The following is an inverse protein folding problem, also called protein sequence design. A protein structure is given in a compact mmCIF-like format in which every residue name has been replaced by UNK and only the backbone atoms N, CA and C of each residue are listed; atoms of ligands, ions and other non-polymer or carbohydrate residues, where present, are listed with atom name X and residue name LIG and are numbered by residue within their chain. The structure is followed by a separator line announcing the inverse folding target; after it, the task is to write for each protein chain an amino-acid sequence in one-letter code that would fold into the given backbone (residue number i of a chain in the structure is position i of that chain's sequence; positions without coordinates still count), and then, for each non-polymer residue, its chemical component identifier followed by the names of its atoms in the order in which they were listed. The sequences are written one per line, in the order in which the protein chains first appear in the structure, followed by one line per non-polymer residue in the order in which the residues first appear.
data_IF_397706035768
#
_entry.id   IF_397706035768
#
_cell.length_a   1.000
_cell.length_b   1.000
_cell.length_c   1.000
_cell.angle_alpha   90.00
_cell.angle_beta   90.00
_cell.angle_gamma   90.00
#
_symmetry.space_group_name_H-M   'P 1'
#
loop_
_entity.id
_entity.type
_entity.pdbx_description
1 polymer ?
#
# COMPACT_ATOMS: atom_id res chain seq x y z
N UNK A 1 -29.24 7.50 32.05
CA UNK A 1 -28.36 6.04 32.10
C UNK A 1 -26.79 6.19 32.33
N UNK A 2 -26.48 6.28 33.77
CA UNK A 2 -25.40 7.01 34.47
C UNK A 2 -24.48 5.34 34.11
N UNK A 3 -23.77 5.69 32.65
CA UNK A 3 -22.33 4.57 32.64
C UNK A 3 -21.73 4.65 33.44
N UNK A 4 -21.52 3.26 34.36
CA UNK A 4 -20.78 2.56 35.36
C UNK A 4 -19.15 3.40 35.05
N UNK A 5 -18.49 4.46 35.83
CA UNK A 5 -17.11 4.19 35.70
C UNK A 5 -16.36 2.88 36.08
N UNK A 6 -16.18 2.55 35.14
CA UNK A 6 -15.08 1.39 35.29
C UNK A 6 -13.42 1.68 35.77
N UNK A 7 -13.33 1.48 36.90
CA UNK A 7 -12.37 1.82 37.27
C UNK A 7 -11.11 1.61 37.22
N UNK A 8 -10.58 1.55 36.26
CA UNK A 8 -9.24 1.74 34.86
C UNK A 8 -8.92 2.68 34.85
N UNK A 9 -8.09 3.18 35.68
CA UNK A 9 -7.20 4.36 35.59
C UNK A 9 -6.65 4.60 34.22
N UNK A 10 -7.14 4.87 32.97
CA UNK A 10 -6.82 5.42 31.44
C UNK A 10 -5.35 6.40 31.61
N UNK A 11 -4.37 6.30 31.44
CA UNK A 11 -3.43 7.48 30.98
C UNK A 11 -4.01 8.28 30.36
N UNK A 12 -3.11 9.88 30.75
CA UNK A 12 -3.84 11.04 29.80
C UNK A 12 -2.85 10.42 28.96
N UNK A 13 -3.36 11.84 27.70
CA UNK A 13 -2.67 11.84 26.26
C UNK A 13 -0.86 11.86 26.52
N UNK A 14 -0.89 12.99 27.29
CA UNK A 14 0.14 13.89 27.88
C UNK A 14 1.48 12.83 28.56
N UNK A 15 0.83 11.82 29.32
CA UNK A 15 1.46 10.64 30.12
C UNK A 15 1.69 9.41 29.26
N UNK A 16 1.21 9.33 28.22
CA UNK A 16 1.43 8.55 27.09
C UNK A 16 2.63 9.12 26.37
N UNK A 17 2.52 10.40 25.89
CA UNK A 17 3.66 10.98 25.17
C UNK A 17 5.11 11.75 25.68
N UNK A 18 4.69 11.80 27.22
CA UNK A 18 5.80 11.34 28.15
C UNK A 18 6.73 9.99 28.09
N UNK A 19 5.64 9.14 28.30
CA UNK A 19 5.85 7.81 28.86
C UNK A 19 7.28 7.28 26.79
N UNK A 20 6.63 7.36 26.15
CA UNK A 20 7.04 6.36 24.70
C UNK A 20 7.33 7.91 23.73
N UNK A 21 7.54 8.86 23.92
CA UNK A 21 8.08 9.71 22.98
C UNK A 21 8.23 10.03 21.57
N UNK A 22 8.65 9.73 20.86
CA UNK A 22 8.92 9.53 19.59
C UNK A 22 7.61 8.12 18.84
N UNK A 23 7.57 7.29 19.85
CA UNK A 23 7.38 5.84 19.61
C UNK A 23 5.93 6.24 19.16
N UNK A 24 5.19 7.11 19.31
CA UNK A 24 3.65 7.19 19.39
C UNK A 24 3.46 8.60 18.35
N UNK A 25 2.74 8.97 17.96
CA UNK A 25 2.23 9.65 17.17
C UNK A 25 0.92 10.01 17.33
N UNK A 26 0.48 11.05 17.53
CA UNK A 26 -1.40 11.56 17.74
C UNK A 26 -1.72 11.45 15.75
N UNK A 27 -2.91 10.65 15.93
CA UNK A 27 -3.08 10.50 14.74
C UNK A 27 -3.86 11.99 13.58
N UNK A 28 -4.13 13.05 14.71
CA UNK A 28 -4.33 14.13 14.14
C UNK A 28 -2.53 15.30 13.57
N UNK A 29 -1.63 14.66 13.77
CA UNK A 29 -0.24 15.12 13.34
C UNK A 29 0.58 13.94 12.64
N UNK A 30 -0.37 12.34 12.11
CA UNK A 30 0.17 12.21 10.97
C UNK A 30 0.10 12.70 9.67
N UNK A 31 1.02 12.63 9.28
CA UNK A 31 1.01 13.36 7.67
C UNK A 31 0.47 12.40 6.83
N UNK A 32 -0.85 12.38 5.92
CA UNK A 32 -0.93 11.56 5.30
C UNK A 32 0.47 11.76 3.79
N UNK A 33 0.41 10.04 3.23
CA UNK A 33 1.12 10.09 2.38
C UNK A 33 0.32 10.90 1.30
N UNK A 34 0.82 12.09 0.47
CA UNK A 34 -0.26 12.12 -0.81
C UNK A 34 0.65 11.84 -2.07
N UNK A 35 1.28 10.86 -2.25
CA UNK A 35 2.11 10.36 -3.10
C UNK A 35 1.55 9.01 -3.21
N UNK A 36 0.66 8.94 -4.64
CA UNK A 36 0.38 7.61 -4.98
C UNK A 36 0.57 7.07 -6.28
N UNK A 37 1.00 5.72 -6.67
CA UNK A 37 0.92 4.83 -8.33
C UNK A 37 -0.10 4.60 -8.47
N UNK A 38 -0.88 5.44 -9.31
CA UNK A 38 -2.17 4.86 -10.27
C UNK A 38 -1.84 3.37 -10.44
N UNK A 39 -2.97 2.78 -11.15
CA UNK A 39 -3.37 2.04 -12.19
C UNK A 39 -3.33 2.56 -13.48
N UNK A 40 -3.38 1.48 -14.21
CA UNK A 40 -3.91 1.96 -15.48
C UNK A 40 -5.60 1.69 -15.51
N UNK A 41 -5.72 0.94 -14.58
CA UNK A 41 -7.45 0.79 -14.09
C UNK A 41 -8.27 1.32 -13.49
N UNK A 42 -8.98 2.06 -13.99
CA UNK A 42 -9.94 2.97 -13.16
C UNK A 42 -10.40 2.31 -11.88
N UNK A 43 -10.86 1.29 -12.30
CA UNK A 43 -11.55 0.48 -11.13
C UNK A 43 -10.29 -0.05 -9.68
N UNK A 44 -9.44 -0.22 -10.28
CA UNK A 44 -7.88 -0.32 -9.08
C UNK A 44 -8.08 1.11 -8.53
N UNK A 45 -7.50 1.99 -9.11
CA UNK A 45 -7.28 3.86 -8.58
C UNK A 45 -8.41 3.87 -7.84
N UNK A 46 -10.05 3.78 -8.26
CA UNK A 46 -11.28 3.81 -7.22
C UNK A 46 -11.50 2.92 -5.95
N UNK A 47 -11.02 1.83 -5.75
CA UNK A 47 -11.06 1.33 -4.67
C UNK A 47 -10.16 1.43 -3.82
N UNK A 48 -8.56 1.78 -4.40
CA UNK A 48 -7.50 1.97 -3.43
C UNK A 48 -7.44 3.65 -3.18
N UNK A 49 -8.54 4.36 -3.33
CA UNK A 49 -8.53 6.08 -3.36
C UNK A 49 -7.22 6.45 -3.98
N UNK A 50 -7.21 5.92 -5.32
CA UNK A 50 -5.95 6.98 -6.32
C UNK A 50 -4.50 5.68 -6.57
N UNK A 51 -4.53 4.69 -6.45
CA UNK A 51 -3.55 3.31 -6.68
C UNK A 51 -3.06 3.32 -5.67
N UNK A 52 -1.62 2.60 -5.15
CA UNK A 52 -0.53 2.16 -4.48
C UNK A 52 -0.17 3.34 -3.62
N UNK A 53 -0.35 3.65 -2.44
CA UNK A 53 0.44 4.89 -1.52
C UNK A 53 1.57 4.25 -1.20
N UNK A 54 2.61 5.47 -1.53
CA UNK A 54 4.05 5.03 -1.44
C UNK A 54 4.77 4.74 -0.33
N UNK A 55 5.58 4.03 0.00
CA UNK A 55 6.01 3.60 1.22
C UNK A 55 5.23 2.23 2.06
N UNK A 56 4.38 1.79 1.15
CA UNK A 56 3.28 0.91 1.66
C UNK A 56 3.42 -0.17 1.04
N UNK A 57 3.11 -1.55 1.72
CA UNK A 57 2.94 -3.20 1.21
C UNK A 57 1.85 -3.33 0.84
N UNK A 58 1.20 -3.81 -0.59
CA UNK A 58 0.19 -4.19 -1.53
C UNK A 58 0.52 -5.80 -1.27
N UNK A 59 -0.64 -6.33 -0.71
CA UNK A 59 -0.53 -7.99 -0.70
C UNK A 59 -2.05 -8.09 -1.60
N UNK A 60 -1.72 -9.03 -2.70
CA UNK A 60 -2.90 -9.73 -3.78
C UNK A 60 -3.09 -10.76 -3.86
N UNK A 61 -4.07 -11.27 -3.37
CA UNK A 61 -4.33 -12.44 -2.84
C UNK A 61 -5.13 -12.97 -3.93
N UNK A 62 -5.44 -14.18 -4.07
CA UNK A 62 -7.07 -14.82 -5.44
C UNK A 62 -6.66 -16.52 -5.62
N UNK A 63 -7.17 -16.71 -5.93
CA UNK A 63 -7.30 -18.23 -7.17
C UNK A 63 -5.91 -18.20 -8.10
N UNK A 64 -5.51 -19.31 -8.49
CA UNK A 64 -4.41 -19.30 -9.26
C UNK A 64 -5.14 -18.71 -10.76
N UNK A 65 -4.83 -18.54 -11.52
CA UNK A 65 -5.02 -17.66 -12.91
C UNK A 65 -6.22 -16.70 -12.67
N UNK A 66 -6.68 -15.94 -11.73
CA UNK A 66 -7.14 -14.94 -11.10
C UNK A 66 -6.68 -13.82 -11.62
N UNK A 67 -5.81 -12.92 -11.90
CA UNK A 67 -5.19 -12.16 -12.78
C UNK A 67 -4.06 -11.03 -11.94
N UNK A 68 -3.69 -11.84 -10.53
CA UNK A 68 -2.63 -11.01 -9.80
C UNK A 68 -1.39 -10.66 -9.92
N UNK A 69 -0.95 -11.34 -10.81
CA UNK A 69 0.49 -11.08 -11.61
C UNK A 69 0.11 -10.05 -12.69
N UNK A 70 -0.84 -9.74 -13.57
CA UNK A 70 -1.33 -8.96 -14.27
C UNK A 70 -1.69 -7.67 -13.60
N UNK A 71 -1.93 -7.92 -12.54
CA UNK A 71 -1.99 -6.44 -11.42
C UNK A 71 -0.74 -5.93 -11.37
N UNK A 72 -0.04 -6.59 -10.68
CA UNK A 72 1.47 -6.97 -10.87
C UNK A 72 2.43 -5.88 -11.60
N UNK A 73 1.94 -6.55 -13.30
CA UNK A 73 2.54 -5.90 -14.17
C UNK A 73 2.01 -4.52 -14.61
N UNK A 74 0.67 -4.17 -14.89
CA UNK A 74 0.49 -2.99 -14.53
C UNK A 74 0.90 -1.59 -13.85
N UNK A 75 1.29 -2.14 -12.36
CA UNK A 75 1.69 -1.39 -11.41
C UNK A 75 3.20 -1.23 -11.59
N UNK A 76 4.14 -2.20 -12.33
CA UNK A 76 5.14 -2.19 -13.07
C UNK A 76 5.16 -1.01 -14.31
N UNK A 77 4.35 -1.14 -14.96
CA UNK A 77 4.32 -0.31 -15.94
C UNK A 77 3.71 1.06 -15.66
N UNK A 78 3.07 1.31 -14.90
CA UNK A 78 2.81 3.12 -14.58
C UNK A 78 3.84 2.90 -13.95
N UNK A 79 4.68 2.67 -12.81
CA UNK A 79 5.92 3.03 -12.18
C UNK A 79 7.22 3.36 -13.29
N UNK A 80 7.43 2.67 -14.20
CA UNK A 80 8.20 2.95 -15.34
C UNK A 80 7.74 4.16 -16.15
N UNK A 81 6.50 4.47 -16.58
CA UNK A 81 6.09 5.43 -17.29
C UNK A 81 6.08 7.19 -15.89
N UNK A 82 6.31 7.23 -14.98
CA UNK A 82 6.79 8.08 -14.05
C UNK A 82 8.28 8.10 -13.74
N UNK A 83 8.98 7.22 -14.66
CA UNK A 83 10.36 7.32 -14.73
C UNK A 83 11.09 6.41 -13.28
N UNK A 84 10.33 5.76 -12.90
CA UNK A 84 10.77 4.96 -11.31
C UNK A 84 11.20 3.29 -12.23
N UNK A 85 11.89 3.00 -11.00
CA UNK A 85 12.38 1.44 -11.35
C UNK A 85 11.45 0.78 -10.85
N UNK A 86 11.50 -0.46 -11.25
CA UNK A 86 11.17 -2.12 -10.72
C UNK A 86 11.92 -2.81 -10.35
N UNK A 87 11.62 -3.41 -9.36
CA UNK A 87 12.78 -4.86 -8.85
C UNK A 87 11.55 -5.83 -9.17
N UNK A 88 11.46 -7.15 -9.91
CA UNK A 88 10.56 -7.98 -9.95
C UNK A 88 11.68 -9.01 -9.28
N UNK A 89 10.69 -9.43 -7.95
CA UNK A 89 11.33 -10.98 -7.38
C UNK A 89 10.23 -11.67 -7.61
N UNK A 90 10.69 -12.92 -8.51
CA UNK A 90 10.23 -14.14 -8.99
C UNK A 90 10.50 -15.36 -8.39
N UNK A 91 9.99 -15.84 -7.17
CA UNK A 91 10.13 -16.76 -6.62
C UNK A 91 9.67 -18.09 -7.52
N UNK A 92 8.36 -18.13 -7.84
CA UNK A 92 8.38 -19.63 -8.65
C UNK A 92 8.81 -19.74 -10.29
N UNK A 93 9.48 -18.44 -10.36
CA UNK A 93 10.24 -18.34 -11.97
C UNK A 93 9.29 -18.24 -12.91
N UNK A 94 8.01 -17.89 -12.95
CA UNK A 94 7.03 -17.70 -13.79
C UNK A 94 7.26 -16.14 -14.66
N UNK A 95 8.40 -15.89 -14.94
CA UNK A 95 8.35 -14.66 -15.69
C UNK A 95 8.47 -14.46 -17.17
N UNK A 96 8.19 -14.09 -17.86
CA UNK A 96 8.54 -14.10 -19.04
C UNK A 96 8.25 -12.73 -20.29
N UNK A 97 9.29 -12.43 -20.32
CA UNK A 97 9.67 -11.32 -21.34
C UNK A 97 8.63 -10.51 -21.85
N UNK A 98 7.98 -11.79 -23.06
CA UNK A 98 7.27 -11.17 -23.76
C UNK A 98 5.94 -10.93 -23.53
N UNK A 99 5.37 -11.69 -22.12
CA UNK A 99 4.52 -11.14 -21.62
C UNK A 99 4.35 -10.29 -20.69
N UNK A 100 5.57 -9.49 -20.37
CA UNK A 100 5.71 -8.36 -19.70
C UNK A 100 5.77 -6.76 -20.74
N UNK A 101 6.13 -7.23 -21.96
CA UNK A 101 6.40 -6.79 -23.39
C UNK A 101 5.11 -6.26 -23.34
N UNK A 102 4.28 -7.40 -23.85
CA UNK A 102 2.70 -7.20 -24.05
C UNK A 102 1.78 -5.87 -23.36
N UNK A 103 2.43 -6.04 -21.77
CA UNK A 103 2.00 -5.41 -20.85
C UNK A 103 2.54 -4.22 -20.43
N UNK A 104 3.25 -3.77 -21.69
CA UNK A 104 3.46 -2.61 -21.44
C UNK A 104 4.97 -2.48 -21.13
N UNK A 105 5.37 -3.24 -19.91
CA UNK A 105 6.54 -3.15 -19.11
C UNK A 105 7.80 -3.72 -20.05
N UNK A 106 8.96 -2.40 -19.66
CA UNK A 106 10.09 -2.59 -20.44
C UNK A 106 11.28 -3.88 -19.48
N UNK A 107 11.52 -5.01 -19.75
CA UNK A 107 11.81 -5.74 -19.03
C UNK A 107 13.43 -5.69 -18.70
#
# INVERSE_FOLDING_TARGET
MAKGKVGLKVPSKNELLKKYGSSIVLASETKETGLWLPSTFFALNYTFGGGIPFGKILEVAGEESSGKSLIAYNFAYSCQQLGGHVIWVDAEQSWMNSWAEINGVDP
#
